data_IF_506227495084
#
_entry.id   IF_506227495084
#
_cell.length_a   1.000
_cell.length_b   1.000
_cell.length_c   1.000
_cell.angle_alpha   90.00
_cell.angle_beta   90.00
_cell.angle_gamma   90.00
#
_symmetry.space_group_name_H-M   'P 1'
#
loop_
_entity.id
_entity.type
_entity.pdbx_description
1 polymer ?
#
# COMPACT_ATOMS: atom_id res chain seq x y z
N UNK A 1 -37.71 -40.92 2.63
CA UNK A 1 -38.09 -39.23 3.13
C UNK A 1 -36.83 -38.59 3.51
N UNK A 2 -35.65 -39.10 4.02
CA UNK A 2 -34.61 -38.63 4.69
C UNK A 2 -33.37 -37.88 3.78
N UNK A 3 -33.32 -38.97 2.72
CA UNK A 3 -32.60 -38.42 1.79
C UNK A 3 -32.20 -36.88 0.58
N UNK A 4 -34.10 -37.04 0.62
CA UNK A 4 -34.40 -35.92 -0.47
C UNK A 4 -33.98 -34.28 0.47
N UNK A 5 -34.24 -34.71 1.78
CA UNK A 5 -34.36 -33.53 2.18
C UNK A 5 -32.57 -32.44 2.79
N UNK A 6 -31.73 -33.59 2.87
CA UNK A 6 -30.45 -33.81 3.45
C UNK A 6 -29.72 -32.88 1.82
N UNK A 7 -30.07 -33.42 0.38
CA UNK A 7 -29.94 -32.67 -0.48
C UNK A 7 -30.34 -31.58 -0.94
N UNK A 8 -31.52 -30.94 -0.87
CA UNK A 8 -31.88 -29.51 -1.05
C UNK A 8 -31.60 -28.48 0.36
N UNK A 9 -31.02 -29.02 1.41
CA UNK A 9 -30.26 -28.17 2.18
C UNK A 9 -29.27 -28.06 1.70
N UNK A 10 -28.23 -28.61 1.39
CA UNK A 10 -26.93 -28.86 0.81
C UNK A 10 -27.09 -28.12 -0.69
N UNK A 11 -27.61 -27.87 -1.60
CA UNK A 11 -27.77 -26.97 -2.69
C UNK A 11 -28.68 -25.68 -2.00
N UNK A 12 -29.41 -25.27 -1.27
CA UNK A 12 -29.74 -24.13 -0.73
C UNK A 12 -28.71 -23.57 -0.29
N UNK A 13 -28.13 -23.91 0.57
CA UNK A 13 -26.29 -23.09 1.28
C UNK A 13 -25.88 -22.73 0.43
N UNK A 14 -25.14 -24.37 -0.36
CA UNK A 14 -24.16 -23.57 -1.54
C UNK A 14 -24.63 -22.09 -2.55
N UNK A 15 -26.10 -22.31 -3.18
CA UNK A 15 -26.43 -20.95 -4.03
C UNK A 15 -26.51 -19.63 -2.66
N UNK A 16 -26.89 -19.85 -1.61
CA UNK A 16 -26.67 -18.49 -0.70
C UNK A 16 -25.28 -18.07 -0.52
N UNK A 17 -24.28 -18.72 -0.56
CA UNK A 17 -22.87 -18.15 -0.95
C UNK A 17 -22.53 -17.93 -1.87
N UNK A 18 -22.61 -18.68 -2.96
CA UNK A 18 -22.64 -18.19 -4.48
C UNK A 18 -23.40 -16.98 -4.78
N UNK A 19 -24.35 -16.68 -4.40
CA UNK A 19 -25.15 -15.48 -4.46
C UNK A 19 -24.61 -13.94 -3.46
N UNK A 20 -24.05 -14.55 -2.25
CA UNK A 20 -23.26 -13.46 -1.60
C UNK A 20 -21.83 -13.00 -2.02
N UNK A 21 -21.21 -14.37 -3.02
CA UNK A 21 -19.87 -14.16 -3.28
C UNK A 21 -19.73 -13.15 -4.56
N UNK A 22 -20.87 -13.47 -5.04
CA UNK A 22 -21.68 -12.69 -6.45
C UNK A 22 -21.79 -10.90 -6.40
N UNK A 23 -22.33 -11.15 -5.27
CA UNK A 23 -22.93 -9.71 -4.44
C UNK A 23 -21.64 -9.08 -4.00
N UNK A 24 -20.88 -9.34 -3.18
CA UNK A 24 -19.21 -8.79 -2.70
C UNK A 24 -18.73 -8.22 -4.16
N UNK A 25 -18.41 -8.81 -4.94
CA UNK A 25 -17.94 -9.51 -6.51
C UNK A 25 -18.40 -8.01 -6.93
N UNK A 26 -19.69 -7.97 -7.23
CA UNK A 26 -20.11 -6.92 -8.19
C UNK A 26 -19.91 -5.86 -6.99
N UNK A 27 -20.62 -5.84 -6.08
CA UNK A 27 -19.62 -4.14 -4.67
C UNK A 27 -18.74 -3.87 -4.65
N UNK A 28 -17.71 -4.84 -4.77
CA UNK A 28 -16.28 -4.43 -4.93
C UNK A 28 -15.76 -3.79 -6.42
N UNK A 29 -16.51 -4.66 -7.55
CA UNK A 29 -15.83 -4.06 -8.46
C UNK A 29 -16.61 -2.57 -8.65
N UNK A 30 -17.98 -2.35 -8.71
CA UNK A 30 -18.91 -1.04 -8.45
C UNK A 30 -17.59 0.05 -7.99
N UNK A 31 -17.45 -0.51 -6.22
CA UNK A 31 -16.84 0.47 -5.74
C UNK A 31 -15.17 1.05 -6.33
N UNK A 32 -14.67 0.08 -7.03
CA UNK A 32 -13.36 -0.45 -7.22
C UNK A 32 -13.07 1.03 -8.79
N UNK A 33 -14.24 0.90 -9.71
CA UNK A 33 -14.58 1.61 -11.04
C UNK A 33 -14.62 2.84 -10.33
N UNK A 34 -15.58 3.56 -9.03
CA UNK A 34 -16.08 4.52 -8.62
C UNK A 34 -15.10 5.18 -7.67
N UNK A 35 -14.12 4.33 -7.20
CA UNK A 35 -13.18 4.39 -6.33
C UNK A 35 -12.74 6.42 -6.54
N UNK A 36 -11.95 6.95 -7.61
CA UNK A 36 -12.04 8.38 -7.89
C UNK A 36 -12.95 9.32 -7.56
N UNK A 37 -13.95 9.00 -7.80
CA UNK A 37 -15.38 9.54 -7.13
C UNK A 37 -15.70 9.98 -5.51
N UNK A 38 -16.08 8.41 -4.97
CA UNK A 38 -15.57 8.13 -3.62
C UNK A 38 -14.50 8.99 -2.92
N UNK A 39 -13.40 8.54 -3.36
CA UNK A 39 -12.01 9.89 -3.19
C UNK A 39 -12.23 11.64 -2.98
N UNK A 40 -12.53 11.84 -4.33
CA UNK A 40 -13.05 13.27 -4.36
C UNK A 40 -14.32 13.75 -3.41
N UNK A 41 -15.77 12.68 -3.29
CA UNK A 41 -16.73 13.08 -2.93
C UNK A 41 -15.97 13.43 -1.11
N UNK A 42 -14.95 12.28 -0.28
CA UNK A 42 -14.84 12.37 0.83
C UNK A 42 -13.66 13.90 0.83
N UNK A 43 -12.99 13.61 0.05
CA UNK A 43 -12.20 15.13 0.09
C UNK A 43 -12.57 16.63 0.56
N UNK A 44 -13.89 16.39 -0.61
CA UNK A 44 -14.94 17.57 -0.24
C UNK A 44 -15.15 17.72 0.47
N UNK A 45 -16.27 16.63 1.21
CA UNK A 45 -16.90 16.76 2.78
C UNK A 45 -15.78 16.82 3.81
N UNK A 46 -14.72 16.43 3.66
CA UNK A 46 -13.74 16.74 4.83
C UNK A 46 -12.75 18.14 4.83
N UNK A 47 -13.41 18.93 3.54
CA UNK A 47 -12.57 20.46 3.74
C UNK A 47 -13.62 21.10 3.94
N UNK A 48 -15.34 20.94 3.83
CA UNK A 48 -16.54 21.27 4.32
C UNK A 48 -16.90 21.40 5.59
N UNK A 49 -16.25 20.23 6.15
CA UNK A 49 -16.15 19.58 7.21
C UNK A 49 -15.53 18.71 8.68
N UNK A 50 -14.13 20.22 8.48
CA UNK A 50 -13.02 19.71 9.27
C UNK A 50 -13.48 19.11 10.47
N UNK A 51 -14.14 19.59 11.37
CA UNK A 51 -13.90 18.87 12.69
C UNK A 51 -14.58 17.58 12.92
N UNK A 52 -15.87 17.45 11.40
CA UNK A 52 -15.92 15.89 12.00
C UNK A 52 -14.83 14.71 11.54
N UNK A 53 -13.85 14.77 10.62
CA UNK A 53 -12.55 14.56 10.47
C UNK A 53 -11.52 14.14 10.94
N UNK A 54 -11.14 15.13 11.90
CA UNK A 54 -9.99 15.46 12.78
C UNK A 54 -10.42 14.77 14.11
N UNK A 55 -11.68 13.89 14.43
CA UNK A 55 -11.80 13.12 15.36
C UNK A 55 -11.62 11.26 14.94
N UNK A 56 -11.78 11.52 13.32
CA UNK A 56 -11.11 10.27 12.91
C UNK A 56 -9.44 10.32 13.11
N UNK A 57 -9.04 11.01 13.39
CA UNK A 57 -7.41 11.16 13.66
C UNK A 57 -6.63 10.00 14.09
N UNK A 58 -7.44 9.74 15.36
CA UNK A 58 -7.04 8.41 16.03
C UNK A 58 -7.45 7.09 15.34
N UNK A 59 -8.27 6.83 14.50
CA UNK A 59 -8.04 5.68 13.57
C UNK A 59 -7.02 5.47 12.34
N UNK A 60 -6.14 6.52 11.94
CA UNK A 60 -5.56 6.51 11.14
C UNK A 60 -4.56 5.75 10.78
N UNK A 61 -4.01 5.37 12.25
CA UNK A 61 -3.13 3.79 12.63
C UNK A 61 -3.39 3.20 12.61
N UNK A 62 -4.84 2.32 13.16
CA UNK A 62 -4.98 1.10 13.18
C UNK A 62 -5.88 0.89 11.80
N UNK A 63 -6.25 1.85 11.27
CA UNK A 63 -6.73 1.55 9.73
C UNK A 63 -6.11 1.09 8.36
N UNK A 64 -4.64 1.94 9.02
CA UNK A 64 -3.64 2.03 8.17
C UNK A 64 -2.82 -0.05 8.55
N UNK A 65 -2.77 -0.26 9.44
CA UNK A 65 -2.69 -1.26 10.06
C UNK A 65 -3.25 -2.85 9.47
N UNK A 66 -4.65 -2.58 8.91
CA UNK A 66 -5.66 -3.42 8.78
C UNK A 66 -5.36 -3.28 7.25
N UNK A 67 -4.92 -2.12 6.45
CA UNK A 67 -4.93 -2.19 4.93
C UNK A 67 -3.29 -3.11 4.87
N UNK A 68 -2.63 -2.51 5.94
CA UNK A 68 -0.83 -3.27 5.54
C UNK A 68 -1.34 -4.42 5.68
N UNK A 69 -2.02 -5.71 6.58
CA UNK A 69 -2.58 -6.54 6.92
C UNK A 69 -3.14 -7.32 5.72
N UNK A 70 -4.12 -6.73 5.09
CA UNK A 70 -4.79 -6.82 3.74
C UNK A 70 -3.79 -7.03 2.88
N UNK A 71 -2.67 -6.34 2.75
CA UNK A 71 -1.62 -6.41 1.68
C UNK A 71 -0.76 -7.62 2.11
N UNK A 72 -0.24 -7.62 3.00
CA UNK A 72 0.19 -9.32 3.51
C UNK A 72 -0.44 -10.25 3.27
N UNK A 73 -1.83 -10.50 3.40
CA UNK A 73 -2.73 -11.80 2.86
C UNK A 73 -2.80 -11.75 1.20
N UNK A 74 -1.99 -11.05 0.43
CA UNK A 74 -2.14 -11.33 -0.50
C UNK A 74 -0.68 -11.16 -1.44
N UNK A 75 0.33 -10.95 -0.67
CA UNK A 75 1.96 -11.05 -0.55
C UNK A 75 1.79 -12.61 -0.61
N UNK A 76 2.61 -13.84 -1.86
CA UNK A 76 2.74 -14.50 -2.62
C UNK A 76 4.21 -14.87 -2.46
N UNK A 77 4.50 -16.32 -1.74
CA UNK A 77 6.00 -16.83 -1.32
C UNK A 77 6.93 -16.56 -3.33
N UNK A 78 5.99 -16.62 -4.08
CA UNK A 78 5.51 -17.34 -5.62
C UNK A 78 6.44 -15.63 -6.02
N UNK A 79 5.75 -14.52 -5.32
CA UNK A 79 5.92 -13.35 -5.99
C UNK A 79 7.69 -12.67 -5.70
N UNK A 80 8.58 -13.68 -5.08
CA UNK A 80 9.69 -13.71 -4.53
C UNK A 80 10.35 -14.45 -5.43
N UNK A 81 10.24 -15.32 -6.09
CA UNK A 81 10.82 -16.36 -7.55
C UNK A 81 11.29 -15.57 -8.55
N UNK A 82 10.88 -14.39 -9.09
CA UNK A 82 11.53 -13.18 -10.02
C UNK A 82 12.34 -12.22 -8.87
N UNK A 83 12.83 -12.43 -8.22
CA UNK A 83 13.82 -12.06 -7.63
C UNK A 83 14.98 -13.06 -7.62
N UNK A 84 14.83 -14.13 -7.39
CA UNK A 84 15.85 -14.99 -7.35
C UNK A 84 15.88 -15.52 -9.53
N UNK A 85 15.31 -15.12 -10.18
CA UNK A 85 15.72 -15.61 -11.49
C UNK A 85 16.09 -14.36 -11.91
N UNK A 86 15.86 -13.15 -11.60
CA UNK A 86 16.03 -12.05 -12.34
C UNK A 86 17.32 -10.86 -11.35
N UNK A 87 17.65 -11.63 -10.34
CA UNK A 87 18.08 -10.24 -9.13
C UNK A 87 19.04 -9.24 -9.86
N UNK A 88 19.56 -8.72 -10.58
CA UNK A 88 19.92 -7.87 -11.21
C UNK A 88 18.47 -6.74 -12.07
N UNK A 89 17.68 -7.25 -12.33
CA UNK A 89 16.45 -6.54 -12.74
C UNK A 89 15.76 -6.08 -11.81
N UNK A 90 15.90 -6.60 -10.61
CA UNK A 90 15.18 -6.02 -9.41
C UNK A 90 16.14 -5.33 -8.42
N UNK A 91 17.50 -5.47 -8.68
CA UNK A 91 18.32 -4.62 -7.81
C UNK A 91 18.05 -3.28 -8.43
N UNK A 92 18.28 -3.25 -9.91
CA UNK A 92 18.53 -1.92 -10.79
C UNK A 92 17.01 -1.46 -10.59
N UNK A 93 15.88 -1.68 -10.82
CA UNK A 93 14.15 -1.47 -10.00
C UNK A 93 14.24 -0.83 -8.87
N UNK A 94 15.36 -1.38 -7.81
CA UNK A 94 15.08 -0.94 -6.49
C UNK A 94 15.83 0.45 -6.37
N UNK A 95 17.21 -0.10 -6.99
CA UNK A 95 17.96 1.04 -6.34
C UNK A 95 17.30 2.76 -7.76
N UNK A 96 16.88 2.24 -8.73
CA UNK A 96 16.37 3.45 -9.74
C UNK A 96 14.92 4.08 -8.69
N UNK A 97 14.06 2.96 -8.19
CA UNK A 97 13.48 3.80 -7.20
C UNK A 97 13.83 4.57 -6.30
N UNK A 98 14.44 4.30 -5.10
CA UNK A 98 15.09 4.77 -4.08
C UNK A 98 15.90 5.87 -4.43
N UNK A 99 16.55 6.07 -6.00
CA UNK A 99 17.08 7.21 -5.76
C UNK A 99 16.62 8.30 -6.64
N UNK A 100 15.61 7.98 -7.84
CA UNK A 100 14.87 9.12 -8.50
C UNK A 100 13.75 9.33 -8.08
N UNK A 101 12.96 8.60 -7.36
CA UNK A 101 11.57 9.05 -6.40
C UNK A 101 11.80 10.37 -5.15
N UNK A 102 12.80 10.01 -4.78
CA UNK A 102 13.41 10.96 -3.58
C UNK A 102 13.95 11.93 -3.90
N UNK A 103 14.67 12.15 -5.42
CA UNK A 103 15.40 12.64 -6.07
C UNK A 103 14.78 14.08 -6.60
N UNK A 104 13.61 13.63 -7.29
CA UNK A 104 12.85 14.06 -7.68
C UNK A 104 11.22 14.88 -6.72
N UNK A 105 11.48 14.08 -5.75
CA UNK A 105 10.70 14.63 -4.61
C UNK A 105 11.62 16.08 -4.19
N UNK A 106 12.37 15.71 -3.75
CA UNK A 106 13.84 16.71 -3.03
C UNK A 106 13.83 18.17 -4.46
N UNK A 107 14.28 17.43 -5.45
CA UNK A 107 14.38 19.07 -6.82
C UNK A 107 13.15 19.60 -7.11
N UNK A 108 11.54 19.11 -7.11
CA UNK A 108 10.14 19.41 -6.98
C UNK A 108 10.24 20.72 -5.62
N UNK A 109 10.59 20.39 -4.14
CA UNK A 109 10.65 20.75 -3.54
C UNK A 109 11.31 22.43 -3.00
N UNK A 110 12.81 22.30 -4.07
CA UNK A 110 13.39 23.21 -4.61
C UNK A 110 13.10 24.25 -5.53
N UNK A 111 12.99 23.49 -6.35
CA UNK A 111 12.42 24.54 -7.64
C UNK A 111 10.96 24.92 -7.40
N UNK A 112 10.15 24.77 -6.44
CA UNK A 112 8.96 25.04 -6.02
C UNK A 112 9.04 26.03 -4.44
N UNK A 113 10.30 26.01 -4.00
CA UNK A 113 10.55 27.17 -3.17
C UNK A 113 9.33 26.33 -1.83
N UNK A 114 9.10 25.43 -1.76
CA UNK A 114 8.12 24.63 -0.93
C UNK A 114 8.42 25.13 1.13
N UNK A 115 7.17 25.44 1.41
CA UNK A 115 7.51 25.54 3.16
C UNK A 115 8.08 24.16 3.56
N UNK A 116 8.97 24.49 5.00
CA UNK A 116 9.71 23.11 5.31
C UNK A 116 8.64 22.15 5.54
N UNK A 117 7.59 22.19 6.04
CA UNK A 117 6.62 21.21 6.71
C UNK A 117 6.14 20.67 5.75
N UNK A 118 5.64 21.49 4.19
CA UNK A 118 4.99 20.94 2.74
C UNK A 118 6.00 19.88 2.13
N UNK A 119 7.54 20.72 2.01
CA UNK A 119 8.44 20.07 1.72
C UNK A 119 9.00 18.53 2.37
N UNK A 120 8.97 18.28 3.92
CA UNK A 120 9.52 17.48 4.42
C UNK A 120 7.78 16.27 3.87
N UNK A 121 6.68 16.63 3.75
CA UNK A 121 5.63 15.39 3.30
C UNK A 121 6.05 14.99 2.33
N UNK A 122 6.61 15.98 0.99
CA UNK A 122 6.55 15.67 -0.17
C UNK A 122 7.67 14.77 -0.76
N UNK A 123 8.91 15.29 0.57
CA UNK A 123 10.05 14.12 0.52
C UNK A 123 9.64 13.03 1.14
N UNK A 124 8.95 13.12 1.61
CA UNK A 124 8.52 11.63 2.63
C UNK A 124 7.91 10.71 1.66
N UNK A 125 6.65 11.21 1.08
CA UNK A 125 6.06 10.98 -0.02
C UNK A 125 6.69 10.04 -1.57
N UNK A 126 7.95 10.18 -1.46
CA UNK A 126 8.87 9.97 -2.66
C UNK A 126 10.20 9.01 -1.72
N UNK A 127 10.01 9.04 -0.45
CA UNK A 127 10.79 7.50 -0.08
C UNK A 127 10.29 6.68 0.36
N UNK A 128 8.73 6.73 0.24
CA UNK A 128 7.88 5.36 0.19
C UNK A 128 8.11 4.49 -0.38
N UNK A 129 7.45 3.25 -0.29
CA UNK A 129 7.74 2.31 -0.97
C UNK A 129 6.83 2.26 -2.33
N UNK A 130 7.64 1.17 -3.53
CA UNK A 130 6.41 1.26 -4.27
C UNK A 130 4.90 0.22 -3.70
N UNK A 131 3.96 1.47 -4.49
CA UNK A 131 2.33 0.91 -4.12
C UNK A 131 1.73 -0.01 -5.04
N UNK A 132 0.98 -0.50 -4.57
CA UNK A 132 0.11 -1.57 -5.38
C UNK A 132 -0.33 -1.12 -6.73
N UNK A 133 -1.07 0.14 -6.48
CA UNK A 133 -1.33 0.96 -7.92
C UNK A 133 -0.78 0.88 -9.28
N UNK A 134 1.12 0.96 -8.54
CA UNK A 134 2.10 0.69 -9.63
C UNK A 134 2.15 -0.57 -10.69
N UNK A 135 1.66 -1.83 -9.74
CA UNK A 135 1.64 -2.94 -10.29
C UNK A 135 0.04 -2.93 -11.72
N UNK A 136 -0.78 -2.22 -10.82
CA UNK A 136 -2.10 -1.91 -12.10
C UNK A 136 -1.32 -1.20 -13.44
N UNK A 137 -0.84 -0.17 -13.06
CA UNK A 137 -0.24 0.45 -14.35
C UNK A 137 0.35 -0.23 -15.11
N UNK A 138 1.60 -0.90 -14.91
CA UNK A 138 2.32 -1.68 -15.06
C UNK A 138 1.77 -3.33 -16.27
N UNK A 139 1.01 -3.52 -15.57
CA UNK A 139 -0.31 -4.66 -16.39
C UNK A 139 -1.43 -3.59 -17.36
N UNK A 140 -1.50 -2.64 -16.97
CA UNK A 140 -2.50 -1.75 -18.37
C UNK A 140 -1.41 -1.72 -19.61
N UNK A 141 -0.13 -1.28 -19.12
CA UNK A 141 0.99 -0.90 -20.01
C UNK A 141 1.74 -2.05 -20.79
N UNK A 142 1.26 -3.22 -20.27
CA UNK A 142 1.21 -4.33 -20.70
C UNK A 142 3.21 -4.74 -20.93
N UNK A 143 3.55 -4.16 -19.44
CA UNK A 143 4.58 -4.33 -18.89
C UNK A 143 4.97 -5.70 -18.22
N UNK A 144 6.47 -6.52 -17.70
CA UNK A 144 6.25 -7.16 -16.77
C UNK A 144 5.92 -7.19 -15.31
N UNK A 145 4.72 -7.65 -15.22
CA UNK A 145 4.23 -7.59 -13.84
C UNK A 145 4.79 -8.10 -13.16
N UNK A 146 5.41 -9.68 -13.32
CA UNK A 146 5.90 -10.38 -11.88
C UNK A 146 7.47 -9.80 -11.77
N UNK A 147 8.02 -8.83 -12.48
CA UNK A 147 9.18 -7.38 -12.23
C UNK A 147 8.65 -6.72 -11.87
N UNK A 148 7.15 -5.96 -11.77
CA UNK A 148 6.73 -5.03 -10.95
C UNK A 148 6.09 -5.05 -9.56
N UNK A 149 5.49 -6.83 -9.04
CA UNK A 149 5.69 -7.40 -7.76
C UNK A 149 6.63 -7.19 -7.49
N UNK A 150 7.63 -7.79 -7.84
CA UNK A 150 9.43 -8.34 -7.13
C UNK A 150 9.82 -7.07 -6.35
N UNK A 151 9.76 -5.99 -7.71
CA UNK A 151 10.32 -4.73 -6.95
C UNK A 151 9.82 -4.16 -6.05
N UNK A 152 8.17 -4.02 -5.94
CA UNK A 152 7.15 -3.49 -5.28
C UNK A 152 7.50 -4.55 -3.65
N UNK A 153 7.44 -5.76 -4.12
CA UNK A 153 7.94 -6.81 -2.66
C UNK A 153 9.15 -6.44 -1.93
N UNK A 154 10.58 -5.87 -2.71
CA UNK A 154 11.73 -5.99 -2.00
C UNK A 154 11.60 -4.38 -1.53
N UNK A 155 11.13 -3.75 -2.36
CA UNK A 155 11.26 -2.18 -1.83
C UNK A 155 10.31 -1.85 -0.48
N UNK A 156 8.95 -2.54 0.00
CA UNK A 156 8.20 -2.40 0.68
C UNK A 156 9.03 -3.26 1.90
N UNK A 157 9.93 -4.37 1.85
CA UNK A 157 10.74 -5.18 2.92
C UNK A 157 12.11 -3.58 3.17
N UNK A 158 12.14 -3.35 2.31
CA UNK A 158 13.56 -2.40 2.67
C UNK A 158 13.46 -1.06 3.00
N UNK A 159 11.97 -0.91 3.11
CA UNK A 159 11.44 0.48 3.52
C UNK A 159 11.84 0.86 4.81
N UNK A 160 11.69 -0.25 5.73
CA UNK A 160 11.71 0.67 7.47
C UNK A 160 13.42 0.97 7.32
N UNK A 161 13.92 0.25 6.81
CA UNK A 161 15.63 1.29 6.88
C UNK A 161 15.73 2.30 6.02
N UNK A 162 15.26 1.98 4.75
CA UNK A 162 16.08 2.88 3.69
C UNK A 162 15.13 4.43 4.02
N UNK A 163 14.05 4.02 3.80
CA UNK A 163 12.71 5.53 4.41
C UNK A 163 13.47 6.52 5.18
N UNK A 164 13.26 5.49 6.62
CA UNK A 164 14.03 6.95 7.65
C UNK A 164 15.11 7.55 7.00
N UNK A 165 16.64 6.55 6.69
CA UNK A 165 17.64 7.02 6.40
C UNK A 165 17.67 8.20 5.43
N UNK A 166 16.32 8.32 4.27
CA UNK A 166 16.75 8.82 3.09
C UNK A 166 15.68 10.42 3.66
N UNK A 167 14.86 10.39 4.12
CA UNK A 167 14.45 11.23 4.73
C UNK A 167 15.50 11.81 6.12
N UNK A 168 15.81 11.14 6.69
CA UNK A 168 16.92 11.96 7.79
C UNK A 168 18.50 12.62 6.56
N UNK A 169 18.87 12.30 5.66
CA UNK A 169 19.56 12.51 4.84
C UNK A 169 19.03 13.70 4.21
N UNK A 170 17.67 14.05 3.28
CA UNK A 170 17.30 14.89 2.60
C UNK A 170 16.05 15.59 3.29
N UNK A 171 15.94 15.68 4.10
CA UNK A 171 15.24 16.54 5.16
C UNK A 171 15.28 17.22 6.32
N UNK A 172 16.08 16.64 6.61
CA UNK A 172 17.26 16.75 8.01
C UNK A 172 17.71 18.41 8.35
N UNK A 173 17.86 19.31 7.08
CA UNK A 173 18.06 20.26 6.54
C UNK A 173 16.92 21.51 6.92
N UNK A 174 15.50 21.13 7.17
CA UNK A 174 14.48 21.86 7.32
C UNK A 174 13.82 21.46 8.51
N UNK A 175 13.98 20.23 8.88
CA UNK A 175 13.23 19.83 10.04
C UNK A 175 13.77 18.24 10.90
N UNK A 176 14.16 18.47 12.41
CA UNK A 176 14.79 17.88 13.02
C UNK A 176 13.97 16.49 12.51
N UNK A 177 15.01 15.53 12.36
CA UNK A 177 14.08 14.09 12.17
C UNK A 177 15.07 12.95 13.01
N UNK A 178 13.96 12.76 13.95
CA UNK A 178 14.97 10.90 14.53
C UNK A 178 14.62 10.03 13.88
N UNK A 179 16.07 9.62 13.49
CA UNK A 179 16.15 8.84 12.67
C UNK A 179 15.24 7.56 13.52
N UNK A 180 15.62 6.92 15.02
CA UNK A 180 15.28 5.89 15.38
C UNK A 180 13.92 5.62 15.53
N UNK A 181 13.23 7.16 15.80
CA UNK A 181 11.45 6.97 15.92
C UNK A 181 11.13 6.94 14.87
N UNK A 182 10.86 7.13 13.79
CA UNK A 182 10.92 6.74 12.37
C UNK A 182 11.22 5.19 11.93
N UNK A 183 12.09 4.68 12.59
CA UNK A 183 12.41 3.53 11.71
C UNK A 183 11.34 2.35 12.40
N UNK A 184 11.26 2.51 14.04
CA UNK A 184 10.09 2.03 15.08
C UNK A 184 8.67 2.27 14.63
N UNK A 185 8.62 3.55 14.04
CA UNK A 185 6.69 3.69 13.64
C UNK A 185 6.73 2.44 12.69
N UNK A 186 7.81 2.63 11.34
CA UNK A 186 7.70 2.14 9.91
C UNK A 186 7.96 1.18 10.77
N UNK A 187 8.78 -0.02 11.23
CA UNK A 187 8.43 -1.21 11.45
C UNK A 187 7.24 -1.57 12.18
N UNK A 188 6.65 -1.01 13.19
CA UNK A 188 5.88 -1.35 13.98
C UNK A 188 4.23 -0.90 12.93
N UNK A 189 4.32 -0.27 12.02
CA UNK A 189 2.99 0.22 11.48
C UNK A 189 2.95 -0.44 9.99
N UNK A 190 4.18 -1.07 9.69
CA UNK A 190 3.95 -1.59 8.11
C UNK A 190 4.56 -2.72 8.47
N UNK A 191 5.75 -3.08 8.84
CA UNK A 191 6.60 -4.63 8.78
C UNK A 191 5.17 -5.62 9.63
N UNK A 192 4.84 -5.02 10.60
CA UNK A 192 4.47 -5.90 11.64
C UNK A 192 3.30 -6.16 11.46
N UNK A 193 2.29 -5.41 10.90
CA UNK A 193 1.10 -6.35 9.87
C UNK A 193 0.99 -6.75 8.68
N UNK A 194 1.90 -6.41 7.91
CA UNK A 194 2.42 -6.87 6.51
C UNK A 194 3.20 -8.62 7.26
N UNK A 195 4.09 -8.85 8.27
CA UNK A 195 4.36 -9.99 8.94
C UNK A 195 3.10 -10.92 9.10
N UNK A 196 2.26 -10.80 9.89
CA UNK A 196 1.00 -11.04 10.57
C UNK A 196 -0.04 -11.40 9.01
N UNK A 197 -0.53 -10.88 8.36
CA UNK A 197 -0.96 -11.29 7.19
C UNK A 197 -0.06 -12.37 6.44
N UNK A 198 0.49 -11.82 5.81
CA UNK A 198 1.31 -13.37 5.47
C UNK A 198 1.23 -14.84 6.16
N UNK A 199 1.83 -14.65 7.69
CA UNK A 199 1.65 -15.63 8.79
C UNK A 199 -0.27 -16.24 8.40
N UNK A 200 -1.18 -15.25 8.31
CA UNK A 200 -2.33 -16.20 8.81
C UNK A 200 -2.44 -16.37 7.24
N UNK A 201 -1.86 -15.98 6.38
CA UNK A 201 -2.31 -16.73 4.81
C UNK A 201 -1.91 -18.21 4.82
N UNK A 202 -0.72 -18.80 5.73
CA UNK A 202 -0.50 -19.95 5.44
C UNK A 202 -1.87 -20.89 6.10
#
# INVERSE_FOLDING_TARGET
>A
PSFQTAHSFHTNYSNRKERAMRALAALSRFVGNTFAYWVLLFAILAFLFPQVFIGLKSWIVPLLGLVMFGMGLTLKLEDFSEVARNPWRVALGVIAHFVIMPGVAWLLCQVFQLPPEIAVGVILVGCCPSGTSSNVMAWLAKGDLALAVAIAAVTTLLAPLLTPTLIWLLASAWLPVSFLDMFWSILQLVMLPIVLGVVAQR
#
